data_IF_828153513762
#
_entry.id   IF_828153513762
#
_cell.length_a   1.000
_cell.length_b   1.000
_cell.length_c   1.000
_cell.angle_alpha   90.00
_cell.angle_beta   90.00
_cell.angle_gamma   90.00
#
_symmetry.space_group_name_H-M   'P 1'
#
loop_
_entity.id
_entity.type
_entity.pdbx_description
1 polymer ?
#
# COMPACT_ATOMS: atom_id res chain seq x y z
N UNK A 1 -13.43 -2.11 -8.15
CA UNK A 1 -13.27 -1.30 -7.34
C UNK A 1 -14.36 -1.67 -6.46
N UNK A 2 -14.20 -1.26 -4.78
CA UNK A 2 -14.94 -1.40 -4.20
C UNK A 2 -16.37 -0.27 -4.10
N UNK A 3 -17.62 -0.91 -4.10
CA UNK A 3 -18.94 -0.43 -4.17
C UNK A 3 -18.81 0.78 -3.44
N UNK A 4 -17.90 1.07 -1.99
CA UNK A 4 -17.80 1.66 -0.91
C UNK A 4 -18.21 3.50 -1.62
N UNK A 5 -17.44 3.65 -2.52
CA UNK A 5 -17.35 5.17 -3.34
C UNK A 5 -18.55 5.56 -4.05
N UNK A 6 -19.46 4.80 -4.58
CA UNK A 6 -20.01 4.76 -5.78
C UNK A 6 -21.14 6.20 -5.44
N UNK A 7 -21.52 6.52 -3.73
CA UNK A 7 -21.89 7.55 -3.47
C UNK A 7 -21.28 8.82 -3.74
N UNK A 8 -19.82 8.81 -3.58
CA UNK A 8 -19.04 9.60 -3.68
C UNK A 8 -18.39 9.34 -5.38
N UNK A 9 -19.00 9.91 -6.36
CA UNK A 9 -18.78 10.20 -7.61
C UNK A 9 -17.00 10.71 -8.14
N UNK A 10 -17.23 11.97 -7.49
CA UNK A 10 -15.72 12.81 -7.32
C UNK A 10 -14.51 11.89 -6.73
N UNK A 11 -14.83 11.44 -5.61
CA UNK A 11 -13.39 10.29 -4.99
C UNK A 11 -13.18 9.10 -5.75
N UNK A 12 -14.21 8.46 -6.29
CA UNK A 12 -14.27 7.78 -7.10
C UNK A 12 -13.41 7.59 -8.67
N UNK A 13 -14.26 8.69 -8.69
CA UNK A 13 -13.35 9.13 -10.28
C UNK A 13 -11.55 9.37 -10.13
N UNK A 14 -11.11 9.86 -9.55
CA UNK A 14 -10.47 10.41 -8.56
C UNK A 14 -9.36 9.10 -8.47
N UNK A 15 -10.06 7.76 -7.73
CA UNK A 15 -9.61 7.07 -7.07
C UNK A 15 -9.29 6.13 -8.68
N UNK A 16 -9.95 5.83 -9.40
CA UNK A 16 -9.88 5.36 -10.52
C UNK A 16 -8.22 5.79 -11.36
N UNK A 17 -8.13 7.09 -11.31
CA UNK A 17 -7.11 7.83 -12.17
C UNK A 17 -5.76 6.84 -10.91
N UNK A 18 -5.73 6.84 -9.69
CA UNK A 18 -4.73 6.40 -9.07
C UNK A 18 -4.92 5.05 -9.14
N UNK A 19 -5.87 4.39 -9.32
CA UNK A 19 -5.08 2.74 -10.05
C UNK A 19 -4.46 2.79 -11.14
N UNK A 20 -4.64 3.85 -12.29
CA UNK A 20 -4.17 3.65 -13.74
C UNK A 20 -2.70 3.92 -13.46
N UNK A 21 -2.69 5.15 -12.77
CA UNK A 21 -0.98 5.52 -11.94
C UNK A 21 -0.44 4.15 -11.99
N UNK A 22 -1.01 3.76 -10.43
CA UNK A 22 -0.81 1.81 -10.06
C UNK A 22 -0.43 1.09 -11.20
N UNK A 23 -1.43 1.02 -12.41
CA UNK A 23 -0.92 -0.17 -12.93
C UNK A 23 0.01 0.10 -14.19
N UNK A 24 0.68 2.10 -14.29
CA UNK A 24 1.64 2.21 -15.34
C UNK A 24 2.82 2.09 -14.33
N UNK A 25 2.63 2.43 -13.11
CA UNK A 25 4.48 1.77 -12.43
C UNK A 25 4.56 0.16 -12.67
N UNK A 26 3.20 -0.83 -12.50
CA UNK A 26 4.06 -1.72 -12.64
C UNK A 26 3.86 -2.87 -14.29
N UNK A 27 3.69 -1.58 -14.88
CA UNK A 27 4.08 -2.13 -16.84
C UNK A 27 5.73 -2.47 -17.03
N UNK A 28 6.05 -1.66 -16.01
CA UNK A 28 7.99 -2.23 -16.45
C UNK A 28 8.07 -3.80 -15.37
N UNK A 29 7.13 -4.14 -14.59
CA UNK A 29 7.82 -5.49 -13.96
C UNK A 29 8.01 -6.71 -14.91
N UNK A 30 8.73 -7.50 -14.80
CA UNK A 30 8.48 -8.70 -15.04
C UNK A 30 7.38 -9.58 -15.50
N UNK A 31 7.25 -10.15 -16.33
CA UNK A 31 6.19 -10.76 -17.29
C UNK A 31 5.31 -11.78 -16.08
N UNK A 32 6.55 -12.63 -15.71
CA UNK A 32 5.89 -13.26 -14.49
C UNK A 32 5.48 -12.98 -13.15
N UNK A 33 5.79 -11.95 -12.62
CA UNK A 33 4.48 -11.83 -11.78
C UNK A 33 3.71 -9.98 -11.72
N UNK A 34 3.39 -9.76 -12.90
CA UNK A 34 2.61 -8.57 -13.46
C UNK A 34 0.93 -9.17 -13.65
N UNK A 35 0.73 -10.07 -14.32
CA UNK A 35 -0.90 -10.46 -13.54
C UNK A 35 -0.90 -10.55 -12.25
N UNK A 36 -0.03 -11.22 -11.28
CA UNK A 36 -0.40 -11.55 -9.83
C UNK A 36 -0.58 -9.79 -9.75
N UNK A 37 0.44 -8.62 -9.58
CA UNK A 37 -0.10 -7.18 -9.45
C UNK A 37 -1.09 -6.70 -9.76
N UNK A 38 -1.66 -6.95 -10.94
CA UNK A 38 -3.02 -6.58 -11.69
C UNK A 38 -3.52 -7.08 -11.01
N UNK A 39 -4.32 -8.24 -10.50
CA UNK A 39 -5.00 -9.07 -10.01
C UNK A 39 -4.93 -8.52 -8.36
N UNK A 40 -4.11 -8.27 -7.91
CA UNK A 40 -3.47 -7.28 -6.49
C UNK A 40 -4.06 -6.00 -6.34
N UNK A 41 -4.05 -5.04 -7.52
CA UNK A 41 -3.98 -4.02 -7.74
C UNK A 41 -6.07 -3.76 -7.90
N UNK A 42 -6.87 -4.68 -9.03
CA UNK A 42 -7.90 -4.34 -8.82
C UNK A 42 -8.89 -4.96 -8.07
N UNK A 43 -8.28 -6.03 -7.57
CA UNK A 43 -8.68 -6.62 -5.79
C UNK A 43 -7.82 -5.54 -4.89
N UNK A 44 -7.85 -4.08 -5.37
CA UNK A 44 -7.79 -3.46 -3.75
C UNK A 44 -8.71 -2.93 -2.92
N UNK A 45 -8.82 -2.74 -1.87
CA UNK A 45 -10.00 -2.71 -1.13
C UNK A 45 -10.80 -1.79 -1.31
N UNK A 46 -10.93 -0.90 0.07
CA UNK A 46 -11.52 0.08 0.34
C UNK A 46 -11.01 1.29 -0.52
N UNK A 47 -9.90 1.01 -0.79
CA UNK A 47 -8.96 2.21 -0.84
C UNK A 47 -9.22 3.53 -0.10
N UNK A 48 -9.01 3.24 1.12
CA UNK A 48 -9.16 4.43 2.22
C UNK A 48 -8.35 5.77 2.39
N UNK A 49 -6.96 4.56 2.10
CA UNK A 49 -5.70 5.30 2.21
C UNK A 49 -5.26 6.47 1.20
N UNK A 50 -5.35 5.97 -0.16
CA UNK A 50 -5.28 7.26 -1.36
C UNK A 50 -6.64 7.91 -1.39
N UNK A 51 -7.68 7.96 -0.69
CA UNK A 51 -8.95 8.38 -0.88
C UNK A 51 -8.50 9.52 0.49
N UNK A 52 -7.78 9.14 1.53
CA UNK A 52 -7.75 10.02 2.44
C UNK A 52 -6.14 11.22 2.10
N UNK A 53 -5.64 10.76 1.77
CA UNK A 53 -4.53 11.72 0.64
C UNK A 53 -4.96 12.71 -0.11
N UNK A 54 -6.17 12.24 -1.38
CA UNK A 54 -6.86 13.05 -1.90
C UNK A 54 -7.46 13.85 -0.74
N UNK A 55 -8.24 13.79 -0.34
CA UNK A 55 -9.16 14.33 0.72
C UNK A 55 -8.22 15.80 1.40
N UNK A 56 -7.11 15.19 1.99
CA UNK A 56 -5.70 15.93 2.22
C UNK A 56 -5.99 17.20 1.72
N UNK A 57 -5.19 16.68 0.19
CA UNK A 57 -4.64 17.53 -0.97
C UNK A 57 -5.66 19.15 -0.80
N UNK A 58 -7.22 18.42 -0.76
CA UNK A 58 -8.14 19.61 -1.02
C UNK A 58 -8.12 20.51 -0.11
N UNK A 59 -7.94 20.49 1.35
CA UNK A 59 -7.72 21.45 2.11
C UNK A 59 -6.66 22.20 2.05
N UNK A 60 -5.93 21.93 0.98
CA UNK A 60 -4.93 23.52 -0.09
C UNK A 60 -5.16 23.69 -0.79
N UNK A 61 -3.65 24.07 -1.48
CA UNK A 61 -3.58 23.67 -3.38
C UNK A 61 -4.03 22.64 -4.06
N UNK A 62 -4.94 21.85 -4.42
CA UNK A 62 -4.90 20.81 -4.68
C UNK A 62 -4.63 20.85 -6.71
N UNK A 63 -3.78 20.10 -6.60
CA UNK A 63 -2.94 19.82 -7.72
C UNK A 63 -3.14 18.66 -8.02
N UNK A 64 -4.06 18.03 -8.88
CA UNK A 64 -3.78 16.45 -9.39
C UNK A 64 -2.64 15.66 -9.96
N UNK A 65 -2.01 16.68 -10.47
CA UNK A 65 -0.75 16.28 -11.03
C UNK A 65 -0.06 15.64 -9.99
N UNK A 66 0.16 16.54 -8.79
CA UNK A 66 1.35 15.95 -7.72
C UNK A 66 0.28 15.15 -6.21
N UNK A 67 -1.33 15.58 -6.36
CA UNK A 67 -1.55 14.57 -5.51
C UNK A 67 -2.16 12.96 -5.79
N UNK A 68 -2.38 12.49 -6.83
CA UNK A 68 -2.62 11.56 -7.48
C UNK A 68 -1.52 10.56 -7.67
N UNK A 69 -0.14 11.02 -7.78
CA UNK A 69 0.71 10.00 -7.41
C UNK A 69 1.44 9.59 -6.05
N UNK A 70 0.98 10.47 -5.38
CA UNK A 70 1.30 10.22 -4.08
C UNK A 70 0.05 9.72 -3.24
N UNK A 71 -0.98 9.60 -3.81
CA UNK A 71 -2.01 8.28 -3.28
C UNK A 71 -2.10 7.21 -4.04
N UNK A 72 -1.25 7.07 -5.03
CA UNK A 72 -1.28 5.80 -5.70
C UNK A 72 0.03 5.50 -4.90
N UNK A 73 1.86 5.77 -4.74
CA UNK A 73 2.51 5.47 -3.60
C UNK A 73 1.79 4.86 -2.05
N UNK A 74 1.04 5.65 -1.73
CA UNK A 74 0.53 5.31 -0.39
C UNK A 74 0.08 4.07 -0.30
N UNK A 75 -0.62 3.73 -1.43
CA UNK A 75 -1.63 2.35 -1.70
C UNK A 75 -0.41 1.23 -2.06
N UNK A 76 0.50 1.56 -2.75
CA UNK A 76 1.43 0.61 -3.21
C UNK A 76 2.16 0.40 -1.91
N UNK A 77 2.71 1.00 -1.49
CA UNK A 77 3.55 0.83 -0.22
C UNK A 77 2.28 0.23 0.93
N UNK A 78 1.03 0.32 1.33
CA UNK A 78 0.53 -0.08 1.82
C UNK A 78 -0.03 -1.59 1.18
N UNK A 79 0.13 -2.13 0.04
CA UNK A 79 0.00 -3.21 -0.94
C UNK A 79 1.29 -4.39 -0.63
N UNK A 80 2.35 -3.40 -0.11
CA UNK A 80 3.39 -4.24 0.07
C UNK A 80 3.58 -4.42 1.80
N UNK A 81 3.00 -3.72 2.45
CA UNK A 81 3.20 -4.14 3.82
C UNK A 81 1.84 -5.47 4.03
N UNK A 82 1.23 -5.39 3.57
CA UNK A 82 0.34 -6.16 3.49
C UNK A 82 0.87 -7.80 3.06
N UNK A 83 1.80 -7.94 2.10
CA UNK A 83 2.15 -8.67 0.87
C UNK A 83 3.02 -9.58 2.25
N UNK A 84 4.13 -8.43 3.23
CA UNK A 84 4.77 -8.51 4.01
C UNK A 84 4.51 -9.77 4.91
N UNK A 85 3.11 -8.71 5.58
CA UNK A 85 2.23 -9.35 7.01
C UNK A 85 1.97 -10.92 6.67
N UNK A 86 1.47 -11.08 5.64
CA UNK A 86 0.89 -12.30 5.05
C UNK A 86 1.98 -13.43 5.12
N UNK A 87 3.30 -13.32 5.22
CA UNK A 87 4.65 -14.23 5.14
C UNK A 87 4.69 -14.43 6.58
N UNK A 88 4.81 -13.15 7.44
CA UNK A 88 5.23 -13.15 8.62
C UNK A 88 3.91 -14.17 9.51
N UNK A 89 2.90 -13.91 8.99
CA UNK A 89 1.74 -14.51 9.95
C UNK A 89 1.12 -16.09 9.19
N UNK A 90 2.05 -16.39 8.25
CA UNK A 90 1.49 -17.41 7.79
C UNK A 90 0.26 -17.37 7.23
N UNK A 91 -0.61 -16.44 6.94
CA UNK A 91 -1.75 -16.47 6.21
C UNK A 91 -2.13 -16.56 5.32
N UNK A 92 -2.94 -17.73 5.04
CA UNK A 92 -3.21 -18.70 3.45
C UNK A 92 -4.62 -17.87 2.65
N UNK A 93 -5.09 -17.25 3.65
CA UNK A 93 -6.67 -15.92 2.89
C UNK A 93 -6.53 -14.66 3.23
N UNK A 94 -6.53 -13.75 2.58
CA UNK A 94 -7.01 -12.30 2.60
C UNK A 94 -7.77 -11.80 1.61
N UNK A 95 -8.98 -11.24 2.20
CA UNK A 95 -9.76 -11.01 1.68
C UNK A 95 -10.96 -11.97 0.87
N UNK A 96 -11.11 -13.04 1.85
CA UNK A 96 -11.93 -14.14 1.18
C UNK A 96 -11.03 -14.87 -0.40
N UNK A 97 -9.80 -14.31 -0.04
CA UNK A 97 -8.95 -14.80 -1.82
C UNK A 97 -7.71 -15.57 -0.81
N UNK A 98 -6.90 -16.99 -1.43
CA UNK A 98 -5.87 -17.54 -1.11
C UNK A 98 -4.42 -16.08 -0.94
N UNK A 99 -4.03 -16.05 -0.28
CA UNK A 99 -2.48 -15.13 -0.18
C UNK A 99 -1.77 -15.39 -1.55
N UNK A 100 -0.65 -14.40 -1.62
CA UNK A 100 0.28 -14.31 -2.65
C UNK A 100 1.22 -15.83 -2.15
N UNK A 101 1.39 -15.94 -0.61
CA UNK A 101 2.28 -16.82 -0.38
C UNK A 101 1.52 -18.25 -0.29
N UNK A 102 0.50 -18.17 -0.60
CA UNK A 102 -0.53 -19.39 -0.23
C UNK A 102 -0.70 -19.88 -1.59
N UNK A 103 -0.66 -19.01 -2.40
CA UNK A 103 -1.03 -19.27 -4.14
C UNK A 103 0.22 -19.34 -4.89
N UNK A 104 1.19 -18.73 -4.82
CA UNK A 104 2.39 -18.75 -5.57
C UNK A 104 3.77 -19.17 -4.93
N UNK A 105 3.86 -19.07 -3.53
CA UNK A 105 4.69 -19.37 -2.84
C UNK A 105 5.51 -17.72 -1.77
N UNK A 106 6.14 -18.71 -0.66
CA UNK A 106 7.05 -17.50 -0.06
C UNK A 106 7.88 -16.36 -0.82
N UNK A 107 8.67 -16.94 -1.54
CA UNK A 107 9.82 -16.39 -2.15
C UNK A 107 9.08 -15.93 -3.34
N UNK A 108 8.12 -15.59 -4.07
CA UNK A 108 7.34 -14.72 -4.92
C UNK A 108 6.64 -13.45 -4.23
N UNK A 109 6.25 -14.16 -2.91
CA UNK A 109 5.48 -13.01 -2.08
C UNK A 109 6.56 -12.00 -1.70
N UNK A 110 7.53 -12.82 -1.30
CA UNK A 110 9.11 -11.21 -1.07
C UNK A 110 8.90 -10.45 -2.20
N UNK A 111 9.62 -11.22 -3.14
CA UNK A 111 9.93 -10.68 -4.41
C UNK A 111 8.85 -9.47 -5.04
N UNK A 112 7.65 -9.46 -4.44
CA UNK A 112 6.24 -8.61 -4.82
C UNK A 112 6.16 -7.47 -3.86
N UNK A 113 6.28 -8.21 -2.74
CA UNK A 113 6.26 -6.92 -1.91
C UNK A 113 7.82 -5.97 -1.89
N UNK A 114 8.41 -6.34 -2.05
CA UNK A 114 9.81 -6.00 -2.23
C UNK A 114 10.03 -4.77 -3.96
N UNK A 115 9.09 -5.53 -4.93
CA UNK A 115 8.93 -4.40 -5.76
C UNK A 115 8.18 -3.41 -5.64
N UNK A 116 6.68 -3.75 -4.66
CA UNK A 116 5.67 -2.67 -4.66
C UNK A 116 6.34 -1.94 -3.48
N UNK A 117 6.72 -2.59 -2.62
CA UNK A 117 7.82 -0.79 -1.81
C UNK A 117 8.76 0.03 -2.82
N UNK A 118 9.27 -0.87 -3.70
CA UNK A 118 10.62 0.62 -4.24
C UNK A 118 10.01 0.99 -5.27
N UNK A 119 8.56 0.56 -6.10
CA UNK A 119 7.55 1.48 -6.80
C UNK A 119 7.21 2.43 -6.16
N UNK A 120 6.76 2.08 -4.93
CA UNK A 120 6.00 3.47 -3.94
C UNK A 120 7.26 4.60 -3.43
N UNK A 121 8.89 4.27 -3.41
CA UNK A 121 9.26 4.84 -2.86
C UNK A 121 10.06 6.17 -4.34
N UNK A 122 9.63 4.91 -5.62
CA UNK A 122 9.96 6.19 -6.04
C UNK A 122 8.92 7.09 -6.95
N UNK A 123 8.10 6.42 -6.95
CA UNK A 123 6.51 7.53 -7.03
C UNK A 123 6.55 8.70 -5.91
N UNK A 124 7.34 8.49 -5.22
CA UNK A 124 7.37 9.66 -3.57
C UNK A 124 8.34 10.19 -4.01
N UNK A 125 9.74 10.13 -4.15
CA UNK A 125 10.78 10.70 -4.65
C UNK A 125 10.32 11.30 -5.74
N UNK A 126 9.74 11.00 -6.85
CA UNK A 126 9.12 11.76 -7.88
C UNK A 126 8.55 12.78 -7.72
N UNK A 127 7.64 12.99 -6.87
CA UNK A 127 6.57 13.52 -6.19
C UNK A 127 6.54 14.86 -5.21
N UNK A 128 7.54 14.25 -4.47
CA UNK A 128 7.72 15.40 -3.30
C UNK A 128 9.27 16.02 -2.84
N UNK A 129 9.21 16.86 -2.41
CA UNK A 129 10.46 17.58 -2.10
C UNK A 129 11.35 16.93 -0.97
N UNK A 130 12.49 16.96 -0.85
CA UNK A 130 13.56 15.95 -0.38
C UNK A 130 13.42 16.41 0.96
N UNK A 131 13.17 16.96 1.33
CA UNK A 131 12.89 17.42 3.03
C UNK A 131 11.54 16.32 3.39
N UNK A 132 10.57 16.47 2.61
CA UNK A 132 9.55 15.78 2.85
C UNK A 132 9.75 14.05 2.93
N UNK A 133 10.57 13.98 2.09
CA UNK A 133 10.90 12.68 2.08
C UNK A 133 11.90 11.73 3.27
N UNK A 134 12.43 12.89 4.01
CA UNK A 134 13.03 12.66 5.56
C UNK A 134 11.83 12.06 6.18
N UNK A 135 10.72 12.72 6.22
CA UNK A 135 9.58 12.51 6.92
C UNK A 135 8.77 11.18 6.56
N UNK A 136 8.50 11.30 5.39
CA UNK A 136 8.33 9.72 4.79
C UNK A 136 9.14 8.35 5.08
N UNK A 137 10.38 8.47 5.32
CA UNK A 137 11.13 7.28 6.17
C UNK A 137 11.28 7.22 7.24
N UNK A 138 10.78 8.63 7.99
CA UNK A 138 10.58 8.54 9.82
C UNK A 138 8.90 7.15 9.74
N UNK A 139 8.28 7.70 8.82
CA UNK A 139 7.01 6.67 9.09
C UNK A 139 7.25 5.44 9.20
N UNK A 140 7.89 5.53 7.77
CA UNK A 140 8.03 3.75 7.09
C UNK A 140 9.02 3.43 8.45
N UNK A 141 10.02 3.92 8.71
CA UNK A 141 11.07 3.31 9.90
C UNK A 141 9.85 2.91 11.21
N UNK A 142 8.89 3.50 11.35
CA UNK A 142 8.20 3.45 12.27
C UNK A 142 6.75 2.25 12.62
N UNK A 143 6.71 2.57 11.07
CA UNK A 143 5.53 1.03 10.61
C UNK A 143 6.64 -0.01 11.14
N UNK A 144 7.55 -0.12 10.66
CA UNK A 144 8.83 -1.14 10.75
C UNK A 144 8.93 -1.58 12.19
N UNK A 145 9.20 -0.45 12.74
CA UNK A 145 9.63 -0.77 14.57
C UNK A 145 8.26 -1.20 15.40
N UNK A 146 7.01 -0.81 14.88
CA UNK A 146 6.16 -1.53 15.41
C UNK A 146 5.51 -2.92 15.42
N UNK A 147 5.85 -3.15 13.61
CA UNK A 147 5.34 -4.74 13.90
C UNK A 147 6.61 -5.22 14.48
N UNK A 148 7.82 -5.06 14.22
CA UNK A 148 8.99 -5.50 15.22
C UNK A 148 8.39 -6.01 16.60
N UNK A 149 7.70 -4.74 17.24
CA UNK A 149 7.51 -4.09 18.76
C UNK A 149 6.26 -5.88 19.06
N UNK A 150 5.54 -5.47 17.55
CA UNK A 150 3.86 -6.49 17.86
C UNK A 150 4.74 -7.65 17.93
N UNK A 151 5.92 -8.12 16.91
CA UNK A 151 6.08 -9.53 16.98
C UNK A 151 6.45 -10.18 18.04
N UNK A 152 7.47 -9.41 18.90
CA UNK A 152 8.38 -9.61 20.32
C UNK A 152 7.04 -9.69 21.51
N UNK A 153 6.12 -8.87 21.43
CA UNK A 153 4.93 -8.77 22.45
C UNK A 153 3.82 -9.78 21.63
N UNK A 154 3.67 -10.88 20.80
CA UNK A 154 3.06 -11.67 20.68
C UNK A 154 3.11 -12.88 21.96
N UNK A 155 1.87 -12.66 22.66
CA UNK A 155 1.34 -13.74 23.12
C UNK A 155 1.77 -13.06 24.66
N UNK A 156 2.13 -11.90 24.96
CA UNK A 156 2.38 -11.48 26.18
C UNK A 156 1.45 -10.77 26.95
N UNK A 157 0.57 -11.52 27.65
CA UNK A 157 -0.89 -10.94 28.21
C UNK A 157 -0.68 -9.86 29.21
N UNK A 158 0.30 -9.33 29.46
CA UNK A 158 0.51 -8.61 30.26
C UNK A 158 0.85 -7.02 29.51
N UNK A 159 0.64 -6.93 28.45
CA UNK A 159 0.90 -5.77 27.26
C UNK A 159 -0.02 -4.42 28.45
N UNK A 160 0.32 -3.44 28.33
CA UNK A 160 0.12 -2.21 28.67
C UNK A 160 -1.27 -1.57 27.75
N UNK A 161 -2.08 -1.31 28.13
CA UNK A 161 -2.99 -0.35 27.03
C UNK A 161 -1.71 0.93 25.92
N UNK A 162 -0.66 1.42 26.44
CA UNK A 162 -0.35 2.26 26.44
C UNK A 162 1.15 1.62 25.48
N UNK A 163 1.08 0.18 25.31
CA UNK A 163 2.32 -0.67 24.93
C UNK A 163 1.58 -1.04 23.40
N UNK A 164 0.41 -1.17 23.44
CA UNK A 164 -0.75 -1.86 22.37
C UNK A 164 -0.96 -0.86 21.78
#
# INVERSE_FOLDING_TARGET
>A
MDKFWNNNLEIKNELTEVIKIMEKRIKNSNKSIRNILLDMIYNSGKMLRPAFVILAGKFGEYDRKKILPLAAAIEMLHMAILVHDDIIDNALIRRSKPTIQAEYGKDYAVFIGDFLFSESFLLLSDNIAISNLKKVSKVVSKICKGEIGQFESRRNIDITINDY
#
